data_IF_506723068526
#
_entry.id   IF_506723068526
#
_cell.length_a   1.000
_cell.length_b   1.000
_cell.length_c   1.000
_cell.angle_alpha   90.00
_cell.angle_beta   90.00
_cell.angle_gamma   90.00
#
_symmetry.space_group_name_H-M   'P 1'
#
loop_
_entity.id
_entity.type
_entity.pdbx_description
1 polymer ?
#
# COMPACT_ATOMS: atom_id res chain seq x y z
N UNK A 1 38.41 5.92 -72.50
CA UNK A 1 37.16 7.04 -72.90
C UNK A 1 35.64 6.36 -72.89
N UNK A 2 35.41 6.20 -71.26
CA UNK A 2 33.55 5.63 -71.67
C UNK A 2 33.02 6.40 -70.24
N UNK A 3 32.10 6.94 -69.89
CA UNK A 3 31.51 7.83 -69.26
C UNK A 3 30.83 7.03 -68.04
N UNK A 4 31.18 7.67 -66.88
CA UNK A 4 30.54 7.08 -65.62
C UNK A 4 29.09 7.58 -65.58
N UNK A 5 28.32 6.57 -65.81
CA UNK A 5 26.56 6.56 -65.14
C UNK A 5 25.95 6.05 -64.00
N UNK A 6 26.03 7.19 -63.17
CA UNK A 6 25.39 6.84 -61.54
C UNK A 6 23.90 6.04 -61.35
N UNK A 7 24.21 4.81 -60.08
CA UNK A 7 23.75 3.87 -59.82
C UNK A 7 22.67 4.46 -58.92
N UNK A 8 22.65 5.62 -58.57
CA UNK A 8 21.75 6.17 -57.15
C UNK A 8 20.46 6.53 -57.36
N UNK A 9 19.75 5.61 -58.27
CA UNK A 9 17.59 5.79 -58.64
C UNK A 9 16.95 4.80 -58.14
N UNK A 10 17.71 3.43 -57.72
CA UNK A 10 16.40 2.47 -57.61
C UNK A 10 16.42 2.34 -56.11
N UNK A 11 17.70 2.52 -55.58
CA UNK A 11 17.23 1.93 -54.17
C UNK A 11 16.34 2.31 -53.08
N UNK A 12 15.61 3.45 -53.32
CA UNK A 12 15.09 4.32 -52.70
C UNK A 12 13.23 3.66 -52.89
N UNK A 13 12.70 3.03 -53.67
CA UNK A 13 11.53 2.54 -53.59
C UNK A 13 11.29 1.44 -53.30
N UNK A 14 12.02 0.43 -52.87
CA UNK A 14 12.13 -0.62 -51.75
C UNK A 14 12.03 0.04 -49.93
N UNK A 15 12.52 0.82 -49.72
CA UNK A 15 12.79 1.45 -48.27
C UNK A 15 10.99 1.85 -48.11
N UNK A 16 10.69 2.77 -49.14
CA UNK A 16 9.07 3.55 -48.79
C UNK A 16 8.07 2.64 -48.77
N UNK A 17 7.99 1.01 -48.85
CA UNK A 17 6.70 0.15 -48.31
C UNK A 17 7.02 -0.17 -46.88
N UNK A 18 8.16 -0.65 -46.89
CA UNK A 18 7.96 -1.40 -45.01
C UNK A 18 7.48 0.16 -44.40
N UNK A 19 6.86 1.24 -44.43
CA UNK A 19 6.92 2.26 -43.50
C UNK A 19 5.31 2.58 -43.23
N UNK A 20 4.42 1.43 -43.94
CA UNK A 20 2.65 1.69 -43.78
C UNK A 20 2.55 1.10 -42.46
N UNK A 21 3.15 0.13 -42.06
CA UNK A 21 2.18 -0.77 -41.31
C UNK A 21 2.67 -0.15 -39.49
N UNK A 22 3.67 1.03 -39.92
CA UNK A 22 4.07 1.11 -38.29
C UNK A 22 2.99 2.04 -38.04
N UNK A 23 1.95 2.56 -38.50
CA UNK A 23 1.37 4.13 -37.43
C UNK A 23 -0.17 3.73 -37.03
N UNK A 24 -0.65 2.57 -36.72
CA UNK A 24 -2.08 2.39 -36.22
C UNK A 24 -1.58 2.03 -34.28
N UNK A 25 -0.69 2.06 -33.89
CA UNK A 25 -0.53 2.43 -32.13
C UNK A 25 -0.49 3.70 -31.73
N UNK A 26 -0.54 4.60 -32.27
CA UNK A 26 -0.50 5.75 -31.81
C UNK A 26 -1.82 6.51 -31.66
N UNK A 27 -2.66 6.40 -32.31
CA UNK A 27 -4.19 6.55 -32.20
C UNK A 27 -4.69 5.43 -31.05
N UNK A 28 -4.56 4.52 -31.00
CA UNK A 28 -4.51 3.25 -30.00
C UNK A 28 -4.23 4.29 -28.43
N UNK A 29 -3.09 4.69 -28.53
CA UNK A 29 -2.70 5.01 -27.26
C UNK A 29 -3.60 6.66 -26.69
N UNK A 30 -3.94 7.03 -27.69
CA UNK A 30 -4.38 8.19 -27.48
C UNK A 30 -5.75 8.63 -27.12
N UNK A 31 -6.59 7.17 -27.94
CA UNK A 31 -8.19 7.25 -27.80
C UNK A 31 -7.93 5.46 -27.56
N UNK A 32 -7.94 5.34 -26.18
CA UNK A 32 -8.17 4.16 -25.88
C UNK A 32 -9.13 3.71 -25.82
N UNK A 33 -9.90 2.69 -26.54
CA UNK A 33 -11.19 1.88 -26.77
C UNK A 33 -11.76 1.98 -25.45
N UNK A 34 -13.30 2.24 -25.23
CA UNK A 34 -13.75 1.64 -23.72
C UNK A 34 -13.49 0.43 -23.20
N UNK A 35 -12.55 0.63 -22.23
CA UNK A 35 -12.01 -0.75 -21.48
C UNK A 35 -13.17 -1.38 -20.60
N UNK A 36 -13.40 -2.31 -20.48
CA UNK A 36 -14.59 -3.23 -19.68
C UNK A 36 -13.85 -2.42 -18.28
N UNK A 37 -15.44 -2.19 -17.04
CA UNK A 37 -15.25 -0.92 -16.19
C UNK A 37 -14.15 -2.09 -15.31
N UNK A 38 -13.15 -0.84 -14.91
CA UNK A 38 -11.62 -1.35 -14.00
C UNK A 38 -12.15 -2.35 -12.95
N UNK A 39 -11.73 -3.71 -13.32
CA UNK A 39 -11.14 -4.66 -12.62
C UNK A 39 -10.59 -4.04 -11.52
N UNK A 40 -11.01 -3.48 -10.25
CA UNK A 40 -10.00 -3.76 -9.52
C UNK A 40 -8.58 -4.50 -9.47
N UNK A 41 -7.75 -3.74 -9.35
CA UNK A 41 -6.60 -4.83 -10.08
C UNK A 41 -6.66 -6.06 -8.48
N UNK A 42 -6.23 -7.26 -8.77
CA UNK A 42 -6.55 -8.34 -7.47
C UNK A 42 -4.73 -8.18 -7.44
N UNK A 43 -4.61 -7.86 -6.29
CA UNK A 43 -3.02 -7.81 -6.09
C UNK A 43 -2.93 -9.43 -6.48
N UNK A 44 -1.56 -9.98 -6.76
CA UNK A 44 -0.70 -11.03 -6.74
C UNK A 44 -1.12 -11.89 -5.82
N UNK A 45 -1.44 -13.21 -6.02
CA UNK A 45 -1.58 -13.65 -4.53
C UNK A 45 -0.55 -14.48 -4.60
N UNK A 46 0.41 -14.44 -3.33
CA UNK A 46 1.28 -14.76 -2.81
C UNK A 46 1.20 -16.15 -2.19
N UNK A 47 0.38 -16.44 -1.68
CA UNK A 47 0.67 -17.73 -1.10
C UNK A 47 0.48 -17.55 0.13
N UNK A 48 0.48 -16.28 0.73
CA UNK A 48 1.13 -15.96 2.30
C UNK A 48 -0.07 -15.45 2.59
N UNK A 49 -1.13 -16.15 3.69
CA UNK A 49 -1.53 -15.13 4.67
C UNK A 49 -1.32 -14.78 5.64
N UNK A 50 -1.40 -13.28 6.26
CA UNK A 50 -0.76 -12.65 7.23
C UNK A 50 -1.80 -12.20 7.97
N UNK A 51 -1.44 -12.22 9.15
CA UNK A 51 -2.26 -11.59 10.16
C UNK A 51 -2.36 -10.13 9.78
N UNK A 52 -3.00 -8.78 10.11
CA UNK A 52 -3.07 -7.66 10.26
C UNK A 52 -4.04 -7.12 11.05
N UNK A 53 -3.64 -5.83 11.68
CA UNK A 53 -4.86 -5.23 12.91
C UNK A 53 -4.77 -3.87 12.49
N UNK A 54 -6.55 -3.51 12.21
CA UNK A 54 -6.69 -2.46 12.39
C UNK A 54 -6.98 -1.42 13.95
N UNK A 55 -6.96 -0.57 14.15
CA UNK A 55 -7.26 0.31 15.45
C UNK A 55 -8.32 1.04 15.04
N UNK A 56 -9.23 0.45 15.90
CA UNK A 56 -11.21 0.48 16.08
C UNK A 56 -11.55 1.74 16.88
N UNK A 57 -11.67 2.87 16.38
CA UNK A 57 -12.08 4.26 17.67
C UNK A 57 -10.73 4.13 18.88
N UNK A 58 -9.55 3.43 18.72
CA UNK A 58 -8.51 3.88 19.44
C UNK A 58 -9.22 2.69 21.08
N UNK A 59 -9.70 2.15 20.67
CA UNK A 59 -10.25 0.99 22.03
C UNK A 59 -10.19 -0.07 21.71
N UNK A 60 -10.12 -0.64 20.63
CA UNK A 60 -10.31 -1.83 19.57
C UNK A 60 -9.05 -2.37 19.04
N UNK A 61 -8.65 -2.93 18.87
CA UNK A 61 -8.27 -3.79 17.60
C UNK A 61 -8.82 -5.14 17.12
N UNK A 62 -8.95 -4.66 15.86
CA UNK A 62 -9.54 -5.60 14.69
C UNK A 62 -8.74 -6.54 14.06
N UNK A 63 -8.65 -7.55 14.02
CA UNK A 63 -8.01 -8.72 13.17
C UNK A 63 -8.14 -8.56 11.85
N UNK A 64 -7.54 -8.95 11.02
CA UNK A 64 -7.74 -9.61 9.52
C UNK A 64 -7.06 -10.33 9.36
N UNK A 65 -7.33 -10.87 8.05
CA UNK A 65 -6.34 -11.99 7.01
C UNK A 65 -6.20 -11.06 5.95
N UNK A 66 -5.03 -11.45 4.96
CA UNK A 66 -4.60 -10.82 3.62
C UNK A 66 -5.12 -11.81 2.66
N UNK A 67 -5.53 -13.32 3.13
CA UNK A 67 -6.54 -14.24 2.48
C UNK A 67 -8.20 -13.71 2.06
N UNK A 68 -8.53 -12.96 3.29
CA UNK A 68 -10.08 -12.28 3.29
C UNK A 68 -9.83 -11.29 4.04
N UNK A 69 -9.69 -9.64 3.19
CA UNK A 69 -9.32 -8.56 3.60
C UNK A 69 -10.60 -8.08 4.34
N UNK A 70 -11.57 -8.50 3.65
CA UNK A 70 -12.91 -8.01 3.85
C UNK A 70 -13.65 -8.00 5.06
N UNK A 71 -13.08 -9.54 5.56
CA UNK A 71 -13.79 -10.13 6.91
C UNK A 71 -12.97 -9.88 7.92
N UNK A 72 -13.10 -9.32 9.18
CA UNK A 72 -12.64 -9.58 10.92
C UNK A 72 -12.41 -10.61 11.32
N UNK A 73 -11.52 -10.86 11.31
CA UNK A 73 -11.30 -12.69 11.93
C UNK A 73 -11.66 -12.41 13.39
N UNK A 74 -11.08 -10.84 13.95
CA UNK A 74 -11.60 -10.92 15.87
C UNK A 74 -11.50 -9.72 16.22
N UNK A 75 -11.97 -9.59 17.09
CA UNK A 75 -11.93 -7.93 17.96
C UNK A 75 -11.65 -8.15 19.07
N UNK A 76 -10.43 -7.39 19.75
CA UNK A 76 -10.66 -7.37 21.06
C UNK A 76 -10.70 -5.76 21.55
N UNK A 77 -10.88 -5.56 23.01
CA UNK A 77 -10.82 -4.48 23.37
C UNK A 77 -9.60 -4.40 24.00
N UNK A 78 -9.13 -2.82 23.65
CA UNK A 78 -7.73 -2.46 24.81
C UNK A 78 -8.15 -2.18 26.31
N UNK A 79 -7.39 -2.69 26.90
CA UNK A 79 -7.50 -2.64 28.36
C UNK A 79 -6.08 -2.21 28.95
N UNK A 80 -6.04 -1.67 30.23
CA UNK A 80 -4.58 -1.41 31.24
C UNK A 80 -3.78 0.08 29.98
N UNK A 81 -4.94 0.94 30.09
CA UNK A 81 -4.70 1.83 29.66
C UNK A 81 -5.31 3.21 30.51
N UNK A 82 -4.63 4.37 30.94
CA UNK A 82 -4.78 5.47 31.84
C UNK A 82 -6.35 5.65 31.70
N UNK A 83 -6.67 6.44 32.66
CA UNK A 83 -8.27 6.97 32.73
C UNK A 83 -8.24 8.03 31.54
N UNK A 84 -8.97 7.94 30.76
CA UNK A 84 -9.59 9.17 29.47
C UNK A 84 -8.32 9.06 28.23
N UNK A 85 -7.83 7.91 28.25
CA UNK A 85 -6.69 7.38 27.13
C UNK A 85 -7.33 6.65 26.12
N UNK A 86 -6.89 6.92 25.07
CA UNK A 86 -7.40 6.06 23.83
C UNK A 86 -6.17 5.75 22.86
N UNK A 87 -6.02 4.78 22.28
CA UNK A 87 -4.90 4.59 21.53
C UNK A 87 -5.44 5.67 20.00
N UNK A 88 -4.21 6.17 19.62
CA UNK A 88 -3.94 7.19 18.46
C UNK A 88 -3.27 6.49 17.11
N UNK A 89 -2.30 5.29 17.44
CA UNK A 89 -2.16 4.73 16.68
C UNK A 89 -0.81 3.43 16.90
N UNK A 90 -1.10 2.63 16.19
CA UNK A 90 -0.10 1.03 16.58
C UNK A 90 0.87 1.11 15.16
N UNK A 91 1.88 0.24 16.15
CA UNK A 91 2.58 -0.49 15.15
C UNK A 91 3.41 -1.21 14.99
N UNK A 92 3.91 -2.34 14.45
CA UNK A 92 4.57 -3.53 14.94
C UNK A 92 6.23 -3.64 14.43
N UNK A 93 7.10 -3.29 16.08
CA UNK A 93 8.64 -3.30 16.33
C UNK A 93 8.99 -4.69 15.26
N UNK A 94 9.68 -4.75 14.03
CA UNK A 94 10.15 -5.76 13.22
C UNK A 94 10.77 -6.62 14.53
N UNK A 95 12.08 -5.78 15.22
CA UNK A 95 13.19 -6.64 16.25
C UNK A 95 12.67 -7.84 17.21
N UNK A 96 11.19 -7.27 17.51
CA UNK A 96 10.39 -7.76 18.76
C UNK A 96 9.06 -8.61 18.11
N UNK A 97 8.72 -8.33 16.76
CA UNK A 97 7.49 -8.40 16.94
C UNK A 97 6.17 -8.03 17.78
N UNK A 98 6.38 -7.48 18.86
CA UNK A 98 5.25 -6.74 19.77
C UNK A 98 4.84 -5.58 18.48
N UNK A 99 3.07 -5.65 19.12
CA UNK A 99 2.43 -4.01 18.85
C UNK A 99 2.61 -2.90 19.43
N UNK A 100 3.14 -2.14 19.26
CA UNK A 100 3.17 -0.66 19.74
C UNK A 100 1.98 0.26 19.87
N UNK A 101 1.77 0.69 20.65
CA UNK A 101 0.14 1.75 20.66
C UNK A 101 1.20 3.05 20.87
N UNK A 102 0.48 4.30 20.93
CA UNK A 102 0.93 5.94 20.94
C UNK A 102 -0.66 6.12 21.23
N UNK A 103 -1.00 6.98 22.89
CA UNK A 103 -1.88 7.10 23.59
C UNK A 103 -2.00 8.64 23.15
N UNK A 104 -4.08 9.32 23.21
CA UNK A 104 -4.09 10.43 23.62
C UNK A 104 -3.09 11.24 24.92
N UNK A 105 -2.85 10.57 25.50
CA UNK A 105 -2.27 10.96 26.86
C UNK A 105 -0.71 11.06 26.91
N UNK A 106 0.01 10.92 25.87
CA UNK A 106 1.42 11.15 25.26
C UNK A 106 2.28 10.51 25.52
N UNK A 107 1.56 8.99 25.83
CA UNK A 107 2.20 7.74 26.28
C UNK A 107 2.19 6.10 25.21
N UNK A 108 3.57 5.57 25.51
CA UNK A 108 3.73 4.28 24.71
C UNK A 108 3.36 3.74 25.44
N UNK A 109 2.65 2.57 24.74
CA UNK A 109 2.11 1.25 24.92
C UNK A 109 2.78 -0.15 24.41
N UNK A 110 2.92 -1.39 24.81
CA UNK A 110 2.75 -2.30 24.34
C UNK A 110 1.49 -3.03 24.61
N UNK A 111 0.87 -3.51 23.25
CA UNK A 111 -0.07 -3.92 23.05
C UNK A 111 -0.31 -5.66 22.86
N UNK A 112 -0.70 -6.76 23.58
CA UNK A 112 -0.78 -7.63 23.41
C UNK A 112 -2.30 -7.96 22.51
N UNK A 113 -1.68 -8.02 21.14
CA UNK A 113 -3.06 -8.19 20.16
C UNK A 113 -4.03 -9.03 19.99
N UNK A 114 -3.47 -10.39 20.87
CA UNK A 114 -4.89 -11.64 21.33
C UNK A 114 -5.41 -11.32 22.15
N UNK A 115 -5.28 -10.48 22.98
CA UNK A 115 -6.31 -10.12 24.27
C UNK A 115 -6.29 -8.49 24.23
N UNK A 116 -5.86 -7.82 23.95
CA UNK A 116 -6.08 -6.70 24.12
C UNK A 116 -5.31 -5.63 25.21
N UNK A 117 -4.94 -6.37 25.78
CA UNK A 117 -3.99 -6.21 27.47
C UNK A 117 -2.76 -5.23 27.02
N UNK A 118 -2.70 -3.60 27.31
CA UNK A 118 -1.98 -2.73 26.98
C UNK A 118 -1.42 -2.72 28.65
N UNK A 119 0.83 -2.06 28.49
CA UNK A 119 1.07 -2.12 29.35
C UNK A 119 2.00 -0.76 29.07
N UNK A 120 1.95 0.54 30.02
CA UNK A 120 2.66 1.72 29.84
C UNK A 120 4.17 1.45 29.57
N UNK A 121 5.01 1.68 29.04
CA UNK A 121 6.56 1.68 28.38
C UNK A 121 6.58 3.20 29.12
N UNK A 122 7.83 3.21 29.98
CA UNK A 122 8.08 4.27 30.33
C UNK A 122 7.66 4.53 32.01
N UNK A 123 8.36 5.44 32.59
CA UNK A 123 7.83 6.20 34.20
C UNK A 123 6.42 7.21 33.66
N UNK A 124 6.38 7.70 32.42
CA UNK A 124 5.09 9.07 32.45
C UNK A 124 4.52 9.05 31.40
N UNK A 125 3.91 10.40 30.99
CA UNK A 125 3.99 11.05 28.72
C UNK A 125 5.14 11.38 28.63
N UNK A 126 5.63 11.19 27.84
CA UNK A 126 6.74 11.94 26.81
C UNK A 126 6.96 13.55 26.89
N UNK A 127 7.67 13.43 26.73
CA UNK A 127 7.76 15.22 26.41
C UNK A 127 8.82 15.20 25.21
N UNK A 128 8.32 16.38 24.22
CA UNK A 128 7.19 16.77 24.44
C UNK A 128 5.98 16.65 24.35
N UNK A 129 5.01 16.43 24.92
CA UNK A 129 3.70 16.19 24.82
C UNK A 129 3.59 16.46 23.41
N UNK A 130 2.01 15.19 23.20
CA UNK A 130 1.39 15.75 21.66
C UNK A 130 0.56 16.43 21.67
N UNK A 131 0.73 17.37 20.37
CA UNK A 131 -0.05 18.67 20.26
C UNK A 131 -1.65 18.31 20.15
N UNK A 132 -2.46 19.07 21.05
CA UNK A 132 -3.79 19.20 20.92
C UNK A 132 -4.64 19.59 19.63
N UNK A 133 -4.20 18.24 18.22
CA UNK A 133 -4.98 18.59 17.07
C UNK A 133 -5.46 17.55 16.47
N UNK A 134 -6.57 17.60 16.89
CA UNK A 134 -7.20 16.42 16.17
C UNK A 134 -8.87 17.12 16.77
#
# INVERSE_FOLDING_TARGET
MLKHLSLAKWGVAVLLLSSLTGCEDILEQYFPKPTPPPTNPTPPNLGLDIPFYALSGGTRLDAYSTKDPATRTASVSITGLQSSERILAIDFRPGTGQLYGVSSGSRIYVINQNTGKAHVIGAGAFSPALGAMW
#
